data_IF_478397934677
#
_entry.id   IF_478397934677
#
_cell.length_a   1.000
_cell.length_b   1.000
_cell.length_c   1.000
_cell.angle_alpha   90.00
_cell.angle_beta   90.00
_cell.angle_gamma   90.00
#
_symmetry.space_group_name_H-M   'P 1'
#
loop_
_entity.id
_entity.type
_entity.pdbx_description
1 polymer ?
#
# COMPACT_ATOMS: atom_id res chain seq x y z
N UNK A 1 15.96 -11.04 -29.42
CA UNK A 1 14.93 -10.90 -28.87
C UNK A 1 15.13 -11.10 -27.04
N UNK A 2 14.99 -10.04 -26.70
CA UNK A 2 14.63 -9.79 -24.51
C UNK A 2 13.28 -10.75 -24.38
N UNK A 3 14.06 -11.87 -24.03
CA UNK A 3 12.85 -12.35 -23.02
C UNK A 3 12.73 -11.69 -21.81
N UNK A 4 11.51 -11.11 -22.09
CA UNK A 4 10.34 -10.17 -20.69
C UNK A 4 10.34 -11.01 -19.58
N UNK A 5 10.50 -10.57 -18.31
CA UNK A 5 10.87 -11.43 -17.70
C UNK A 5 9.34 -11.63 -17.14
N UNK A 6 9.30 -13.10 -16.83
CA UNK A 6 7.98 -13.89 -17.00
C UNK A 6 6.83 -13.49 -15.34
N UNK A 7 7.41 -12.42 -14.53
CA UNK A 7 7.55 -12.17 -13.90
C UNK A 7 7.33 -10.60 -13.53
N UNK A 8 6.59 -9.89 -13.93
CA UNK A 8 7.11 -8.18 -13.19
C UNK A 8 5.81 -8.16 -11.83
N UNK A 9 6.60 -8.42 -11.30
CA UNK A 9 5.65 -7.65 -9.87
C UNK A 9 5.34 -6.37 -10.07
N UNK A 10 3.67 -5.51 -10.38
CA UNK A 10 3.86 -4.03 -10.82
C UNK A 10 3.43 -3.39 -8.91
N UNK A 11 3.97 -4.05 -7.90
CA UNK A 11 3.74 -3.63 -6.67
C UNK A 11 5.23 -3.54 -6.11
N UNK A 12 4.88 -2.96 -4.54
CA UNK A 12 6.14 -2.92 -4.31
C UNK A 12 6.46 -4.31 -3.24
N UNK A 13 5.28 -4.67 -2.23
CA UNK A 13 5.79 -5.97 -1.86
C UNK A 13 4.07 -7.26 -2.01
N UNK A 14 4.60 -8.53 -2.48
CA UNK A 14 3.73 -9.28 -2.44
C UNK A 14 3.68 -10.01 -1.00
N UNK A 15 3.08 -10.11 -0.47
CA UNK A 15 2.90 -10.93 1.21
C UNK A 15 2.67 -12.57 0.67
N UNK A 16 1.53 -12.45 -0.14
CA UNK A 16 1.37 -13.53 -0.80
C UNK A 16 0.97 -13.77 -2.16
N UNK A 17 0.33 -14.65 -2.89
CA UNK A 17 0.06 -14.83 -4.68
C UNK A 17 -1.23 -13.93 -4.00
N UNK A 18 -2.16 -13.84 -3.13
CA UNK A 18 -3.59 -12.93 -3.08
C UNK A 18 -3.66 -12.07 -2.37
N UNK A 19 -2.24 -11.50 -1.66
CA UNK A 19 -2.03 -10.32 -1.11
C UNK A 19 -1.03 -9.44 -1.39
N UNK A 20 -1.56 -8.19 -2.12
CA UNK A 20 -0.01 -7.34 -2.31
C UNK A 20 -0.41 -5.60 -1.69
N UNK A 21 0.47 -5.27 -1.47
CA UNK A 21 0.69 -3.97 -1.01
C UNK A 21 1.83 -2.79 -1.87
N UNK A 22 1.18 -1.85 -1.78
CA UNK A 22 1.77 -0.77 -2.63
C UNK A 22 2.38 0.54 -1.58
N UNK A 23 3.31 0.96 -1.65
CA UNK A 23 3.92 1.70 -0.50
C UNK A 23 3.91 3.25 -1.29
N UNK A 24 3.20 4.29 -1.35
CA UNK A 24 3.03 5.03 -1.60
C UNK A 24 3.79 6.41 -0.43
N UNK A 25 4.15 6.77 -0.06
CA UNK A 25 4.76 7.85 0.72
C UNK A 25 5.47 8.92 0.72
N UNK A 26 5.03 10.30 0.45
CA UNK A 26 5.69 11.39 0.99
C UNK A 26 5.46 12.25 1.14
N UNK A 27 5.03 13.07 2.12
CA UNK A 27 4.39 14.48 2.78
C UNK A 27 4.86 15.09 1.44
N UNK A 28 4.15 16.25 1.07
CA UNK A 28 4.80 17.93 0.89
C UNK A 28 5.57 18.46 1.02
N UNK A 29 5.16 18.63 2.87
CA UNK A 29 5.71 19.43 3.84
C UNK A 29 6.42 18.42 4.54
N UNK A 30 7.98 19.10 4.57
CA UNK A 30 8.35 18.62 6.44
C UNK A 30 8.36 20.17 7.79
N UNK A 31 7.46 19.91 8.72
CA UNK A 31 7.90 21.32 9.54
C UNK A 31 9.42 21.00 9.81
N UNK A 32 10.57 22.19 9.47
CA UNK A 32 11.87 22.01 10.36
C UNK A 32 12.07 22.58 12.07
N UNK A 33 12.73 22.10 13.00
CA UNK A 33 13.24 22.26 14.04
C UNK A 33 13.17 23.46 14.58
N UNK A 34 13.28 25.04 13.24
CA UNK A 34 12.97 26.05 13.81
C UNK A 34 11.62 26.41 13.72
N UNK A 35 10.81 25.56 13.27
CA UNK A 35 9.10 25.56 13.00
C UNK A 35 8.91 25.95 11.63
N UNK A 36 9.84 26.41 10.93
CA UNK A 36 9.28 26.58 9.10
C UNK A 36 9.00 25.11 8.55
N UNK A 37 8.50 25.40 7.48
CA UNK A 37 7.93 24.25 6.63
C UNK A 37 9.08 24.13 5.28
N UNK A 38 9.34 23.25 5.01
CA UNK A 38 10.40 22.13 3.61
C UNK A 38 9.79 21.72 3.10
N UNK A 39 9.38 22.53 1.54
CA UNK A 39 8.78 21.59 0.38
C UNK A 39 9.68 20.16 0.35
N UNK A 40 8.98 19.47 -0.33
CA UNK A 40 9.72 18.04 -0.89
C UNK A 40 8.97 18.38 -2.15
N UNK A 41 10.40 18.33 -3.20
CA UNK A 41 10.14 17.66 -4.67
C UNK A 41 9.24 16.64 -4.83
N UNK A 42 9.16 15.42 -4.17
CA UNK A 42 7.99 14.55 -4.56
C UNK A 42 7.05 13.96 -3.66
N UNK A 43 6.05 14.80 -3.48
CA UNK A 43 5.04 14.54 -2.83
C UNK A 43 3.82 13.09 -2.87
N UNK A 44 4.56 12.02 -2.99
CA UNK A 44 3.62 10.88 -3.04
C UNK A 44 2.50 10.67 -3.78
N UNK A 45 1.31 9.72 -2.51
CA UNK A 45 0.17 9.93 -3.23
C UNK A 45 -0.37 11.94 -3.21
N UNK A 46 -0.07 12.51 -2.95
CA UNK A 46 -0.39 13.67 -3.69
C UNK A 46 -0.38 14.43 -5.05
N UNK A 47 0.19 13.51 -5.30
CA UNK A 47 0.59 13.73 -7.22
C UNK A 47 -0.85 12.57 -7.48
N UNK A 48 -1.21 13.17 -8.50
CA UNK A 48 -2.28 12.35 -9.18
C UNK A 48 -1.81 11.25 -10.08
N UNK A 49 -0.45 11.70 -10.88
CA UNK A 49 0.49 10.10 -11.51
C UNK A 49 0.80 9.22 -10.86
N UNK A 50 1.19 9.43 -9.48
CA UNK A 50 1.23 8.52 -8.21
C UNK A 50 0.44 7.46 -8.25
N UNK A 51 -0.80 8.22 -7.88
CA UNK A 51 -2.46 7.59 -7.58
C UNK A 51 -2.45 6.46 -8.51
N UNK A 52 -2.53 7.43 -9.80
CA UNK A 52 -2.83 6.59 -11.36
C UNK A 52 -2.48 5.21 -11.56
N UNK A 53 -0.96 5.39 -11.09
CA UNK A 53 0.46 3.96 -10.53
C UNK A 53 -0.40 3.53 -10.05
N UNK A 54 -0.75 4.08 -8.71
CA UNK A 54 -0.60 2.46 -7.92
C UNK A 54 -2.11 1.79 -7.95
N UNK A 55 -2.69 2.63 -8.32
CA UNK A 55 -4.50 1.92 -8.82
C UNK A 55 -3.94 1.18 -10.44
N UNK A 56 -3.26 1.75 -11.09
CA UNK A 56 -2.87 0.79 -12.31
C UNK A 56 -2.46 -0.71 -11.57
N UNK A 57 -1.55 -0.33 -10.52
CA UNK A 57 -1.14 -1.57 -10.49
C UNK A 57 -1.79 -2.73 -9.97
N UNK A 58 -3.43 -1.91 -8.90
CA UNK A 58 -4.34 -2.85 -7.74
C UNK A 58 -5.09 -3.58 -9.15
N UNK A 59 -5.27 -2.85 -10.29
CA UNK A 59 -6.02 -3.46 -11.33
C UNK A 59 -5.16 -4.22 -11.88
N UNK A 60 -4.21 -4.75 -12.57
CA UNK A 60 -3.20 -5.33 -12.92
C UNK A 60 -3.52 -6.89 -12.22
N UNK A 61 -3.32 -6.44 -10.37
CA UNK A 61 -2.63 -7.46 -9.92
C UNK A 61 -3.76 -8.75 -9.44
N UNK A 62 -5.54 -7.57 -9.26
CA UNK A 62 -6.53 -8.00 -9.45
C UNK A 62 -7.13 -8.57 -10.99
N UNK A 63 -6.92 -8.74 -11.53
CA UNK A 63 -7.05 -9.01 -13.30
C UNK A 63 -6.08 -10.43 -13.08
N UNK A 64 -4.57 -10.88 -12.19
CA UNK A 64 -4.67 -11.88 -12.14
C UNK A 64 -4.87 -12.57 -11.01
N UNK A 65 -5.39 -12.23 -10.25
CA UNK A 65 -6.21 -12.37 -8.93
C UNK A 65 -7.54 -12.13 -8.66
N UNK A 66 -8.70 -12.36 -9.56
CA UNK A 66 -9.83 -11.49 -9.17
C UNK A 66 -10.24 -10.97 -7.26
N UNK A 67 -10.13 -12.29 -6.45
CA UNK A 67 -10.16 -12.05 -4.79
C UNK A 67 -9.14 -11.57 -4.19
N UNK A 68 -8.08 -11.10 -4.82
CA UNK A 68 -6.90 -10.72 -4.20
C UNK A 68 -7.22 -9.56 -3.09
N UNK A 69 -6.43 -9.35 -2.26
CA UNK A 69 -6.43 -8.17 -1.31
C UNK A 69 -5.26 -7.25 -1.79
N UNK A 70 -5.52 -6.14 -2.39
CA UNK A 70 -4.52 -4.95 -2.87
C UNK A 70 -4.48 -3.62 -2.15
N UNK A 71 -3.92 -3.77 -0.76
CA UNK A 71 -3.76 -2.65 -0.34
C UNK A 71 -2.76 -1.35 -0.61
N UNK A 72 -3.09 -0.14 -0.30
CA UNK A 72 -2.34 1.14 -0.12
C UNK A 72 -1.71 1.51 0.88
N UNK A 73 -0.38 1.37 1.01
CA UNK A 73 -0.19 2.44 2.53
C UNK A 73 0.71 3.45 2.29
N UNK A 74 0.64 4.61 3.29
CA UNK A 74 1.00 5.46 3.16
C UNK A 74 1.45 6.38 4.41
N UNK A 75 2.13 7.70 4.17
CA UNK A 75 2.57 7.96 5.74
C UNK A 75 1.64 9.80 5.05
N UNK A 76 1.52 9.95 4.28
CA UNK A 76 0.24 11.43 3.98
C UNK A 76 -0.44 10.84 2.71
N UNK A 77 -1.51 10.56 3.86
CA UNK A 77 -2.82 10.59 3.45
C UNK A 77 -3.27 12.10 2.57
N UNK A 78 -4.14 11.87 0.88
CA UNK A 78 -4.36 13.07 0.61
C UNK A 78 -6.00 12.84 1.03
N UNK A 79 -6.55 14.37 1.39
CA UNK A 79 -7.76 14.05 2.04
C UNK A 79 -8.55 13.58 1.33
N UNK A 80 -8.55 13.81 -0.28
CA UNK A 80 -9.61 13.32 -1.12
C UNK A 80 -9.43 11.69 -1.22
N UNK A 81 -8.38 10.77 -0.49
CA UNK A 81 -8.79 9.26 -0.65
C UNK A 81 -8.90 9.01 1.19
N UNK A 82 -9.40 9.98 1.89
CA UNK A 82 -9.59 9.65 3.12
C UNK A 82 -10.88 8.49 3.12
N UNK A 83 -11.06 7.41 3.59
CA UNK A 83 -11.94 6.11 3.25
C UNK A 83 -12.07 5.63 1.87
N UNK A 84 -11.11 6.16 0.89
CA UNK A 84 -11.73 5.47 -0.33
C UNK A 84 -11.45 4.32 0.03
N UNK A 85 -12.48 3.45 -1.01
CA UNK A 85 -12.59 2.27 -1.27
C UNK A 85 -13.22 2.32 -2.72
N UNK A 86 -12.52 1.45 -3.68
CA UNK A 86 -12.92 0.90 -4.79
C UNK A 86 -12.46 -0.56 -4.79
N UNK A 87 -13.35 -1.71 -5.88
CA UNK A 87 -13.00 -2.66 -6.86
C UNK A 87 -11.91 -2.82 -6.67
N UNK A 88 -11.28 -1.83 -7.23
CA UNK A 88 -9.95 -2.64 -7.42
C UNK A 88 -8.51 -2.36 -6.15
N UNK A 89 -8.69 -1.33 -5.39
CA UNK A 89 -7.82 -0.71 -4.38
C UNK A 89 -8.95 -1.36 -3.04
N UNK A 90 -8.75 -2.12 -2.23
CA UNK A 90 -9.13 -2.82 -1.07
C UNK A 90 -9.18 -1.82 0.37
N UNK A 91 -8.05 -1.16 -0.30
CA UNK A 91 -7.92 0.23 1.22
C UNK A 91 -6.75 1.14 1.04
N UNK A 92 -7.08 2.27 1.26
CA UNK A 92 -5.57 2.98 1.52
C UNK A 92 -5.46 3.53 3.01
N UNK A 93 -4.09 3.25 3.69
CA UNK A 93 -3.89 2.92 4.96
C UNK A 93 -3.28 4.23 5.24
N UNK A 94 -3.02 4.95 6.45
CA UNK A 94 -1.90 5.78 7.05
C UNK A 94 -1.45 5.14 8.16
N UNK A 95 -0.16 4.68 7.80
CA UNK A 95 0.91 3.97 9.15
C UNK A 95 1.01 4.70 9.75
N UNK A 96 0.88 6.19 9.74
CA UNK A 96 1.44 6.92 11.14
C UNK A 96 0.41 6.90 11.90
N UNK A 97 -0.89 6.24 11.97
CA UNK A 97 -1.74 6.86 13.10
C UNK A 97 -2.09 5.10 13.21
N UNK A 98 -2.50 4.66 14.51
CA UNK A 98 -2.77 3.64 15.27
C UNK A 98 -3.85 2.99 14.71
N UNK A 99 -5.08 3.57 14.53
CA UNK A 99 -6.31 2.89 14.14
C UNK A 99 -6.10 3.14 13.26
N UNK A 100 -5.57 3.30 11.69
CA UNK A 100 -5.26 2.99 10.84
C UNK A 100 -4.50 1.84 10.46
N UNK A 101 -3.82 1.42 11.13
CA UNK A 101 -2.54 0.58 11.13
C UNK A 101 -3.54 -0.81 11.83
N UNK A 102 -4.55 -0.85 13.13
CA UNK A 102 -5.05 -1.50 13.38
C UNK A 102 -6.26 -1.93 12.04
N UNK A 103 -7.08 -1.18 11.80
CA UNK A 103 -7.86 -1.90 10.81
C UNK A 103 -7.43 -2.39 9.37
N UNK A 104 -5.96 -2.10 9.46
CA UNK A 104 -5.44 -2.19 8.05
C UNK A 104 -5.02 -3.77 8.69
N UNK A 105 -4.41 -4.12 9.82
CA UNK A 105 -3.96 -5.68 10.10
C UNK A 105 -5.44 -6.45 10.29
N UNK A 106 -6.34 -5.80 10.75
CA UNK A 106 -7.61 -6.76 10.96
C UNK A 106 -8.16 -7.10 9.36
N UNK A 107 -8.25 -6.20 8.49
CA UNK A 107 -9.06 -6.39 7.01
C UNK A 107 -7.87 -7.23 6.41
N UNK A 108 -6.35 -6.94 6.60
CA UNK A 108 -5.47 -8.55 6.39
C UNK A 108 -6.14 -10.09 7.01
N UNK A 109 -6.30 -9.64 8.05
CA UNK A 109 -6.80 -10.48 9.29
C UNK A 109 -7.95 -11.42 8.60
N UNK A 110 -8.45 -11.23 8.04
CA UNK A 110 -9.91 -11.62 7.15
C UNK A 110 -9.62 -12.13 5.89
N UNK A 111 -8.20 -12.24 5.25
CA UNK A 111 -8.22 -12.80 4.17
C UNK A 111 -6.58 -13.73 4.01
N UNK A 112 -6.15 -13.66 5.64
CA UNK A 112 -4.39 -14.43 6.00
C UNK A 112 -5.03 -14.91 7.34
N UNK A 113 -4.91 -16.38 7.45
CA UNK A 113 -4.04 -16.47 9.05
C UNK A 113 -2.55 -15.74 9.18
N UNK A 114 -2.73 -14.50 9.71
CA UNK A 114 -1.34 -13.99 10.21
C UNK A 114 -0.88 -14.95 11.12
N UNK A 115 -1.51 -15.87 11.85
CA UNK A 115 -0.47 -16.86 13.06
C UNK A 115 0.18 -17.87 12.36
N UNK A 116 -0.24 -18.27 11.36
CA UNK A 116 0.24 -19.43 10.35
C UNK A 116 1.38 -18.45 9.81
N UNK A 117 1.10 -17.22 8.86
CA UNK A 117 2.30 -17.04 8.46
C UNK A 117 3.45 -16.14 9.32
N UNK A 118 3.01 -15.88 10.71
CA UNK A 118 4.36 -15.72 11.63
C UNK A 118 5.15 -16.95 12.17
N UNK A 119 4.21 -17.97 12.15
CA UNK A 119 4.96 -19.38 12.30
C UNK A 119 5.77 -19.12 11.65
N UNK A 120 5.75 -18.84 10.67
CA UNK A 120 6.84 -19.44 8.63
C UNK A 120 7.95 -18.89 9.11
N UNK A 121 7.27 -17.10 9.48
CA UNK A 121 8.49 -15.99 9.03
C UNK A 121 9.46 -16.59 10.25
N UNK A 122 8.98 -16.65 11.56
CA UNK A 122 9.75 -16.61 12.71
C UNK A 122 10.06 -17.46 13.47
N UNK A 123 9.14 -18.54 13.23
CA UNK A 123 9.19 -19.46 13.85
C UNK A 123 7.99 -19.68 15.21
N UNK A 124 7.67 -21.17 15.68
CA UNK A 124 6.98 -21.18 16.89
C UNK A 124 7.84 -20.67 18.41
N UNK A 125 7.27 -19.13 18.36
CA UNK A 125 8.22 -18.92 20.11
C UNK A 125 6.88 -19.85 21.45
#
# INVERSE_FOLDING_TARGET
MHETPGHTTTHDFEVTGLVALEAKGSPSTIKNPDGSNYQLKRPGLQRTDTEKKAFANAKTFRQRNPDAYFGVITNAMPARLLNYRDATVSGIFNLTRHEEIEVFVRDLGQTLDLEALRKQEFGSK
#
